data_IF_089968512697
#
_entry.id   IF_089968512697
#
_cell.length_a   1.000
_cell.length_b   1.000
_cell.length_c   1.000
_cell.angle_alpha   90.00
_cell.angle_beta   90.00
_cell.angle_gamma   90.00
#
_symmetry.space_group_name_H-M   'P 1'
#
loop_
_entity.id
_entity.type
_entity.pdbx_description
1 polymer ?
#
# COMPACT_ATOMS: atom_id res chain seq x y z
N UNK A 1 -0.15 32.95 -2.97
CA UNK A 1 1.18 32.90 -2.40
C UNK A 1 1.20 32.24 -1.37
N UNK A 2 2.31 31.27 -2.10
CA UNK A 2 2.14 29.94 -1.33
C UNK A 2 3.36 30.19 -0.18
N UNK A 3 3.06 30.01 1.09
CA UNK A 3 4.11 29.92 2.08
C UNK A 3 5.34 29.18 1.69
N UNK A 4 6.36 29.42 2.41
CA UNK A 4 7.73 28.11 2.59
C UNK A 4 7.33 27.07 3.16
N UNK A 5 7.26 26.09 3.12
CA UNK A 5 7.45 24.96 3.88
C UNK A 5 8.74 25.03 4.47
N UNK A 6 8.63 25.37 5.84
CA UNK A 6 9.58 25.06 6.79
C UNK A 6 11.06 24.11 6.35
N UNK A 7 12.20 24.30 6.06
CA UNK A 7 12.82 23.35 6.33
C UNK A 7 13.04 22.52 7.74
N UNK A 8 12.24 21.88 8.40
CA UNK A 8 12.47 21.43 9.28
C UNK A 8 13.71 20.38 9.32
N UNK A 9 14.37 20.21 9.78
CA UNK A 9 15.98 19.47 10.07
C UNK A 9 15.31 18.33 11.31
N UNK A 10 14.38 17.47 10.53
CA UNK A 10 14.46 16.55 11.23
C UNK A 10 15.08 15.85 11.61
N UNK A 11 16.22 15.72 12.65
CA UNK A 11 16.78 15.23 12.67
C UNK A 11 16.34 13.55 14.17
N UNK A 12 15.87 12.33 12.89
CA UNK A 12 15.00 11.43 13.73
C UNK A 12 16.68 10.99 14.79
N UNK A 13 16.63 10.41 15.90
CA UNK A 13 17.53 10.13 16.95
C UNK A 13 17.61 8.14 16.54
N UNK A 14 18.76 7.90 15.51
CA UNK A 14 19.02 6.25 15.52
C UNK A 14 18.94 5.97 16.78
N UNK A 15 18.20 4.60 16.56
CA UNK A 15 18.15 3.66 18.20
C UNK A 15 19.10 2.87 17.65
N UNK A 16 19.37 1.60 18.08
CA UNK A 16 20.48 0.51 18.91
C UNK A 16 20.46 -0.21 17.48
N UNK A 17 22.27 -0.63 16.85
CA UNK A 17 21.78 -1.30 15.21
C UNK A 17 21.34 -2.77 15.71
N UNK A 18 20.04 -3.09 15.09
CA UNK A 18 19.32 -4.50 15.28
C UNK A 18 19.66 -5.72 14.40
N UNK A 19 21.05 -5.18 13.35
CA UNK A 19 21.33 -6.03 11.99
C UNK A 19 21.68 -6.88 12.77
N UNK A 20 22.25 -7.17 13.74
CA UNK A 20 23.17 -8.34 14.84
C UNK A 20 22.10 -9.06 15.02
N UNK A 21 20.67 -8.94 15.56
CA UNK A 21 20.23 -9.88 15.57
C UNK A 21 19.33 -10.80 14.79
N UNK A 22 19.38 -10.57 13.38
CA UNK A 22 18.81 -10.91 11.88
C UNK A 22 19.10 -12.47 12.22
N UNK A 23 18.34 -13.24 11.31
CA UNK A 23 19.17 -14.80 10.74
C UNK A 23 20.15 -14.74 9.77
N UNK A 24 20.59 -15.51 9.90
CA UNK A 24 22.29 -15.61 8.90
C UNK A 24 21.67 -15.52 7.26
N UNK A 25 20.50 -16.13 7.08
CA UNK A 25 19.64 -16.16 5.65
C UNK A 25 19.17 -14.70 5.64
N UNK A 26 19.08 -14.01 6.13
CA UNK A 26 18.23 -12.62 6.12
C UNK A 26 19.70 -11.71 5.29
N UNK A 27 19.11 -10.92 4.71
CA UNK A 27 19.54 -9.67 3.78
C UNK A 27 19.13 -9.07 3.75
N UNK A 28 17.73 -8.13 4.31
CA UNK A 28 17.77 -7.15 4.69
C UNK A 28 18.28 -6.20 5.89
N UNK A 29 17.79 -5.22 4.88
CA UNK A 29 18.81 -4.22 6.27
C UNK A 29 17.46 -3.62 7.26
N UNK A 30 18.15 -3.04 8.51
CA UNK A 30 17.11 -2.64 9.61
C UNK A 30 17.32 -1.69 10.11
N UNK A 31 16.64 -0.43 10.57
CA UNK A 31 16.96 0.50 11.12
C UNK A 31 16.07 1.01 11.90
N UNK A 32 16.31 1.26 13.30
CA UNK A 32 15.58 1.47 14.23
C UNK A 32 15.88 3.31 14.25
N UNK A 33 14.72 4.36 14.41
CA UNK A 33 14.55 5.40 14.24
C UNK A 33 13.48 5.76 15.28
N UNK A 34 13.88 7.05 16.25
CA UNK A 34 12.94 7.80 17.25
C UNK A 34 12.40 9.16 16.52
N UNK A 35 11.33 9.02 16.10
CA UNK A 35 11.12 10.65 15.48
C UNK A 35 10.71 11.09 16.79
N UNK A 36 10.97 13.32 16.62
CA UNK A 36 10.99 14.04 17.44
C UNK A 36 9.49 14.03 18.28
N UNK A 37 8.76 13.25 17.78
CA UNK A 37 7.46 13.27 18.39
C UNK A 37 6.95 12.10 19.54
N UNK A 38 8.78 11.09 19.35
CA UNK A 38 8.25 10.16 20.35
C UNK A 38 7.86 8.85 19.38
N UNK A 39 7.59 9.03 18.48
CA UNK A 39 7.15 7.61 17.39
C UNK A 39 8.00 6.95 16.96
N UNK A 40 8.50 5.66 17.69
CA UNK A 40 9.60 4.61 17.22
C UNK A 40 9.19 3.74 15.46
N UNK A 41 10.10 3.84 15.03
CA UNK A 41 10.37 3.49 13.87
C UNK A 41 11.33 2.39 13.52
N UNK A 42 10.91 1.04 12.78
CA UNK A 42 11.95 0.08 12.15
C UNK A 42 11.33 0.40 10.73
N UNK A 43 12.84 0.98 10.01
CA UNK A 43 12.79 0.60 8.47
C UNK A 43 13.61 -0.62 8.22
N UNK A 44 12.91 -1.00 7.22
CA UNK A 44 13.14 -2.53 6.34
C UNK A 44 13.49 -1.68 5.22
N UNK A 45 15.03 -2.34 4.99
CA UNK A 45 15.40 -2.05 3.54
C UNK A 45 15.47 -3.35 3.07
N UNK A 46 15.19 -3.78 1.89
CA UNK A 46 15.04 -5.28 1.06
C UNK A 46 16.37 -5.38 0.11
N UNK A 47 17.41 -5.34 0.26
CA UNK A 47 18.76 -5.00 -0.51
C UNK A 47 19.07 -5.70 -2.04
N UNK A 48 18.82 -7.09 -1.78
CA UNK A 48 18.82 -8.02 -2.99
C UNK A 48 17.39 -7.37 -4.12
N UNK A 49 16.53 -7.12 -3.50
CA UNK A 49 15.25 -6.69 -4.53
C UNK A 49 15.88 -5.26 -4.98
N UNK A 50 16.39 -4.70 -4.25
CA UNK A 50 16.50 -3.34 -5.26
C UNK A 50 17.68 -3.49 -6.25
N UNK A 51 19.18 -4.03 -5.78
CA UNK A 51 20.11 -3.97 -6.57
C UNK A 51 19.78 -5.27 -8.09
N UNK A 52 18.86 -5.99 -8.15
CA UNK A 52 18.03 -6.45 -8.85
C UNK A 52 17.85 -5.91 -10.11
N UNK A 53 16.90 -4.63 -9.84
CA UNK A 53 16.27 -3.89 -10.33
C UNK A 53 17.17 -2.87 -10.83
N UNK A 54 18.03 -2.10 -10.18
CA UNK A 54 19.07 -1.84 -10.36
C UNK A 54 19.75 -2.11 -11.96
N UNK A 55 20.44 -3.22 -11.52
CA UNK A 55 21.27 -4.17 -12.97
C UNK A 55 20.47 -4.51 -13.71
N UNK A 56 19.33 -4.60 -14.21
CA UNK A 56 18.14 -4.41 -14.70
C UNK A 56 18.00 -3.17 -16.14
N UNK A 57 18.33 -2.27 -14.67
CA UNK A 57 17.34 -1.40 -15.87
C UNK A 57 18.67 -0.78 -16.53
N UNK A 58 20.33 -0.69 -15.77
CA UNK A 58 21.54 -0.60 -16.44
C UNK A 58 21.61 -1.24 -17.83
N UNK A 59 20.94 -2.79 -17.91
CA UNK A 59 20.93 -3.47 -18.67
C UNK A 59 20.11 -3.11 -20.18
N UNK A 60 19.04 -2.34 -19.59
CA UNK A 60 18.00 -2.01 -20.40
C UNK A 60 18.26 -1.05 -21.32
N UNK A 61 19.11 -0.25 -20.42
CA UNK A 61 19.40 1.79 -20.76
C UNK A 61 21.00 1.23 -21.76
N UNK A 62 21.64 0.26 -21.32
CA UNK A 62 23.27 -0.31 -22.39
C UNK A 62 22.31 -0.28 -23.80
N UNK A 63 21.55 -1.94 -23.60
CA UNK A 63 21.20 -1.94 -25.14
C UNK A 63 19.76 -0.82 -25.59
N UNK A 64 19.46 0.25 -25.00
CA UNK A 64 18.75 1.05 -25.52
C UNK A 64 20.05 2.43 -26.11
N UNK A 65 21.25 2.56 -25.85
CA UNK A 65 21.80 3.49 -26.10
C UNK A 65 23.14 2.36 -27.16
N UNK A 66 22.91 1.15 -27.40
CA UNK A 66 23.65 0.53 -28.22
C UNK A 66 22.71 0.86 -30.02
N UNK A 67 21.34 1.11 -30.06
CA UNK A 67 20.40 1.15 -30.58
C UNK A 67 20.30 2.49 -31.30
N UNK A 68 20.83 3.78 -30.37
CA UNK A 68 21.11 5.10 -30.75
C UNK A 68 21.91 5.37 -31.65
N UNK A 69 22.86 4.12 -32.24
CA UNK A 69 24.11 4.49 -32.78
C UNK A 69 23.91 4.39 -34.40
N UNK A 70 22.68 4.23 -35.24
CA UNK A 70 22.73 4.00 -36.04
C UNK A 70 21.93 5.25 -37.02
N UNK A 71 22.11 6.73 -37.64
CA UNK A 71 21.97 7.41 -38.30
C UNK A 71 21.53 6.84 -39.94
N UNK A 72 20.54 7.54 -40.15
CA UNK A 72 19.76 7.33 -41.99
C UNK A 72 18.38 6.37 -41.45
N UNK A 73 17.33 6.81 -42.09
CA UNK A 73 17.37 7.63 -43.43
C UNK A 73 15.90 8.02 -43.62
N UNK A 74 15.28 9.20 -44.64
CA UNK A 74 13.78 9.80 -44.64
C UNK A 74 12.92 8.74 -45.37
N UNK A 75 11.62 8.93 -45.42
CA UNK A 75 10.52 8.83 -46.79
C UNK A 75 9.18 8.43 -45.94
N UNK A 76 8.55 9.49 -46.11
CA UNK A 76 6.96 9.33 -46.35
C UNK A 76 6.49 8.12 -47.24
N UNK A 77 5.30 7.39 -47.20
CA UNK A 77 4.14 7.55 -47.85
C UNK A 77 2.83 6.84 -47.23
N UNK A 78 1.60 7.75 -47.42
CA UNK A 78 0.17 7.56 -47.42
C UNK A 78 0.05 6.21 -47.80
N UNK A 79 -1.57 5.67 -47.58
CA UNK A 79 -2.19 4.35 -47.82
C UNK A 79 -3.26 4.32 -46.90
N UNK A 80 -4.75 4.86 -47.69
CA UNK A 80 -5.85 4.23 -47.09
C UNK A 80 -6.62 3.32 -47.42
N UNK A 81 -7.44 3.21 -46.55
CA UNK A 81 -9.15 1.86 -46.71
C UNK A 81 -9.05 0.78 -46.55
N UNK A 82 -10.07 0.72 -45.43
CA UNK A 82 -10.60 -0.96 -45.84
C UNK A 82 -11.66 -1.56 -44.52
N UNK A 83 -13.00 -1.86 -45.08
CA UNK A 83 -14.00 -1.71 -44.04
C UNK A 83 -14.18 -3.34 -43.42
N UNK A 84 -15.30 -3.00 -42.81
CA UNK A 84 -15.88 -4.36 -42.73
C UNK A 84 -15.70 -5.74 -41.74
N UNK A 85 -16.50 -6.03 -40.90
CA UNK A 85 -16.80 -7.91 -40.17
C UNK A 85 -16.96 -8.10 -38.91
N UNK A 86 -17.75 -7.76 -38.35
CA UNK A 86 -18.49 -9.11 -37.43
C UNK A 86 -18.22 -9.86 -36.61
N UNK A 87 -18.79 -9.66 -35.23
CA UNK A 87 -19.04 -10.55 -33.97
C UNK A 87 -18.74 -12.58 -34.14
N UNK A 88 -18.28 -13.05 -32.85
CA UNK A 88 -18.93 -13.72 -32.40
C UNK A 88 -17.94 -14.48 -31.46
N UNK A 89 -18.84 -15.43 -30.24
CA UNK A 89 -18.34 -15.75 -28.30
C UNK A 89 -17.68 -16.99 -28.80
N UNK A 90 -17.38 -17.18 -27.13
CA UNK A 90 -16.84 -18.34 -26.46
C UNK A 90 -16.23 -19.22 -26.56
N UNK A 91 -15.54 -19.45 -25.39
CA UNK A 91 -15.20 -20.69 -24.75
C UNK A 91 -13.96 -21.67 -24.97
N UNK A 92 -12.67 -21.82 -24.24
CA UNK A 92 -12.37 -23.32 -24.26
C UNK A 92 -12.48 -24.40 -24.64
N UNK A 93 -11.17 -24.94 -24.89
CA UNK A 93 -10.28 -26.07 -24.57
C UNK A 93 -9.26 -26.81 -25.40
N UNK A 94 -7.57 -26.43 -24.55
CA UNK A 94 -7.05 -27.58 -25.09
C UNK A 94 -6.58 -27.70 -26.59
N UNK A 95 -5.02 -27.52 -26.94
CA UNK A 95 -4.48 -28.09 -27.75
C UNK A 95 -3.16 -27.75 -27.57
N UNK A 96 -2.26 -28.76 -27.18
CA UNK A 96 -0.55 -28.48 -27.53
C UNK A 96 -0.35 -28.20 -28.77
N UNK A 97 0.58 -26.82 -28.82
CA UNK A 97 1.69 -27.25 -29.81
C UNK A 97 2.45 -25.29 -30.01
N UNK A 98 3.46 -25.23 -29.36
CA UNK A 98 4.27 -24.56 -29.35
C UNK A 98 4.68 -23.83 -28.67
N UNK A 99 6.39 -24.01 -27.68
CA UNK A 99 7.36 -23.45 -27.18
C UNK A 99 7.08 -21.56 -27.59
N UNK A 100 6.14 -20.78 -27.50
CA UNK A 100 6.57 -19.43 -27.46
C UNK A 100 7.09 -19.69 -26.46
N UNK A 101 8.50 -19.01 -26.20
CA UNK A 101 9.18 -18.29 -25.10
C UNK A 101 8.69 -17.15 -24.41
N UNK A 102 8.09 -17.68 -23.17
CA UNK A 102 7.43 -16.75 -22.21
C UNK A 102 8.03 -16.13 -21.42
N UNK A 103 8.29 -14.49 -21.94
CA UNK A 103 8.74 -13.62 -21.22
C UNK A 103 8.87 -13.53 -20.12
N UNK A 104 9.96 -13.47 -19.18
CA UNK A 104 9.87 -13.71 -17.63
C UNK A 104 9.15 -12.84 -17.18
N UNK A 105 7.23 -12.72 -16.74
CA UNK A 105 7.06 -12.25 -15.58
C UNK A 105 7.69 -11.72 -15.04
N UNK A 106 7.22 -10.22 -15.16
CA UNK A 106 8.15 -9.00 -14.09
C UNK A 106 8.09 -9.42 -13.06
N UNK A 107 8.17 -10.06 -11.71
CA UNK A 107 7.91 -10.33 -10.71
C UNK A 107 7.53 -8.98 -9.93
N UNK A 108 6.30 -8.69 -9.40
CA UNK A 108 6.10 -7.80 -9.00
C UNK A 108 6.48 -7.70 -7.59
N UNK A 109 7.22 -6.62 -7.48
CA UNK A 109 7.47 -6.10 -6.00
C UNK A 109 6.49 -5.10 -5.03
N UNK A 110 6.34 -5.73 -4.20
CA UNK A 110 5.50 -5.14 -2.68
C UNK A 110 6.21 -4.24 -1.67
N UNK A 111 5.90 -3.10 -1.31
CA UNK A 111 6.56 -2.14 -0.19
C UNK A 111 4.98 -2.26 0.60
N UNK A 112 5.52 -2.09 1.85
CA UNK A 112 3.99 -2.03 3.01
C UNK A 112 4.57 -1.46 4.39
N UNK A 113 3.77 -0.91 4.79
CA UNK A 113 3.54 0.01 6.49
C UNK A 113 2.68 -0.83 7.63
N UNK A 114 3.00 -0.55 8.47
CA UNK A 114 2.12 -0.63 9.51
C UNK A 114 2.36 -0.10 10.38
N UNK A 115 1.47 0.50 11.61
CA UNK A 115 1.04 1.46 12.46
C UNK A 115 0.72 0.63 13.61
N UNK A 116 1.08 0.21 15.27
CA UNK A 116 0.51 0.09 16.76
C UNK A 116 0.34 1.16 16.71
N UNK A 117 -1.23 1.15 17.26
CA UNK A 117 -1.34 2.33 19.05
C UNK A 117 -1.39 1.31 19.78
N UNK A 118 -1.00 1.65 20.86
CA UNK A 118 -0.64 0.81 21.94
C UNK A 118 -2.13 1.43 23.15
N UNK A 119 -3.11 1.52 22.16
CA UNK A 119 -4.67 0.89 22.71
C UNK A 119 -5.91 0.44 21.82
N UNK A 120 -6.23 -0.19 22.73
CA UNK A 120 -7.32 -1.14 22.42
C UNK A 120 -8.49 -0.92 23.00
N UNK A 121 -9.29 -2.32 23.25
CA UNK A 121 -10.96 -2.17 24.06
C UNK A 121 -10.68 -2.42 25.27
N UNK A 122 -9.86 -2.55 25.82
CA UNK A 122 -9.49 -2.44 27.51
C UNK A 122 -9.12 -0.61 27.71
N UNK A 123 -9.65 0.17 27.00
CA UNK A 123 -9.43 1.33 26.90
C UNK A 123 -10.83 2.14 26.36
N UNK A 124 -11.58 1.66 26.16
CA UNK A 124 -12.95 1.87 25.80
C UNK A 124 -13.71 2.85 27.04
N UNK A 125 -14.38 3.79 26.72
CA UNK A 125 -14.60 4.56 27.82
C UNK A 125 -15.97 4.01 28.65
N UNK A 126 -15.81 3.65 30.13
CA UNK A 126 -16.92 2.79 30.78
C UNK A 126 -17.94 4.12 31.08
N UNK A 127 -18.97 3.83 30.85
CA UNK A 127 -19.97 2.29 31.05
C UNK A 127 -20.76 2.71 29.53
N UNK A 128 -20.22 3.63 28.78
CA UNK A 128 -21.25 3.98 27.35
C UNK A 128 -20.32 3.49 26.33
N UNK A 129 -19.33 3.51 26.30
CA UNK A 129 -18.38 3.49 25.02
C UNK A 129 -17.29 2.21 24.60
N UNK A 130 -17.96 0.80 25.03
CA UNK A 130 -17.49 -0.39 25.17
C UNK A 130 -17.91 -0.45 23.54
N UNK A 131 -16.50 -0.68 22.67
CA UNK A 131 -16.57 -0.89 21.29
C UNK A 131 -15.58 0.14 20.44
N UNK A 132 -15.76 1.19 21.32
CA UNK A 132 -15.27 2.74 20.45
C UNK A 132 -13.85 2.49 20.23
N UNK A 133 -13.22 2.08 20.84
CA UNK A 133 -11.50 1.33 20.11
C UNK A 133 -11.97 0.75 18.13
N UNK A 134 -12.50 -0.33 18.62
CA UNK A 134 -13.07 -0.36 17.37
C UNK A 134 -13.62 0.09 16.20
N UNK A 135 -15.00 0.98 17.23
CA UNK A 135 -15.45 2.38 15.74
C UNK A 135 -14.38 3.15 15.52
N UNK A 136 -13.70 3.29 16.13
CA UNK A 136 -12.35 4.64 15.65
C UNK A 136 -11.62 4.22 14.87
N UNK A 137 -11.23 2.20 14.66
CA UNK A 137 -10.35 1.96 13.45
C UNK A 137 -11.23 2.29 12.44
N UNK A 138 -12.76 1.71 12.33
CA UNK A 138 -13.04 1.72 11.26
C UNK A 138 -13.58 3.46 10.76
N UNK A 139 -13.64 3.91 11.54
CA UNK A 139 -13.53 5.52 10.97
C UNK A 139 -12.40 6.18 10.37
N UNK A 140 -11.47 5.67 10.62
CA UNK A 140 -10.00 6.21 9.78
C UNK A 140 -10.11 5.93 8.71
N UNK A 141 -10.69 5.32 8.30
CA UNK A 141 -10.62 4.89 6.39
C UNK A 141 -12.29 5.90 5.85
N UNK A 142 -12.53 6.38 6.60
CA UNK A 142 -13.76 7.45 6.08
C UNK A 142 -13.76 8.78 6.22
N UNK A 143 -12.13 8.87 5.71
CA UNK A 143 -11.56 10.17 5.04
C UNK A 143 -10.77 11.14 5.93
N UNK A 144 -10.43 12.18 5.14
CA UNK A 144 -9.42 13.04 6.56
C UNK A 144 -9.94 14.34 5.72
N UNK A 145 -9.47 15.15 6.82
CA UNK A 145 -9.35 16.72 6.05
C UNK A 145 -8.60 16.91 4.79
N UNK A 146 -7.45 15.79 4.35
CA UNK A 146 -6.77 16.39 3.52
C UNK A 146 -7.44 15.17 1.60
N UNK A 147 -8.00 14.38 2.31
CA UNK A 147 -8.97 13.08 1.09
C UNK A 147 -10.35 13.34 2.08
N UNK A 148 -11.18 13.66 1.52
CA UNK A 148 -12.12 14.00 2.63
C UNK A 148 -13.15 13.01 2.25
N UNK A 149 -12.99 12.34 0.69
CA UNK A 149 -13.97 11.18 0.02
C UNK A 149 -13.47 9.99 1.28
N UNK A 150 -14.73 9.15 1.11
CA UNK A 150 -14.81 7.80 1.62
C UNK A 150 -14.01 6.86 0.88
N UNK A 151 -13.16 5.98 1.73
CA UNK A 151 -12.52 5.01 0.78
C UNK A 151 -12.00 5.95 0.02
N UNK A 152 -11.20 6.57 -0.02
CA UNK A 152 -9.75 7.25 -0.67
C UNK A 152 -9.22 6.90 -0.78
N UNK A 153 -8.39 6.52 0.32
CA UNK A 153 -6.97 5.59 0.83
C UNK A 153 -7.11 3.78 -0.12
N UNK A 154 -8.42 3.38 0.12
CA UNK A 154 -8.75 2.21 -0.52
C UNK A 154 -8.51 2.28 -2.21
N UNK A 155 -9.71 3.27 -2.83
CA UNK A 155 -9.68 3.57 -3.64
C UNK A 155 -8.07 3.46 -4.66
N UNK A 156 -7.12 4.34 -3.57
CA UNK A 156 -5.65 4.44 -3.60
C UNK A 156 -4.91 3.00 -4.34
N UNK A 157 -4.96 2.67 -3.23
CA UNK A 157 -4.36 1.22 -2.80
C UNK A 157 -5.21 0.16 -3.77
N UNK A 158 -6.46 -0.35 -4.48
CA UNK A 158 -6.85 -0.92 -5.22
C UNK A 158 -6.49 -0.44 -6.71
N UNK A 159 -6.25 0.86 -7.37
CA UNK A 159 -5.83 1.39 -8.55
C UNK A 159 -4.32 0.70 -8.55
N UNK A 160 -3.06 1.02 -7.91
CA UNK A 160 -1.73 0.31 -7.67
C UNK A 160 -2.21 -1.39 -7.09
N UNK A 161 -3.28 -1.81 -7.29
CA UNK A 161 -2.60 -3.46 -6.93
C UNK A 161 -2.76 -3.54 -5.60
N UNK A 162 -2.57 -2.86 -4.76
CA UNK A 162 -2.51 -3.37 -3.04
C UNK A 162 -3.61 -3.19 -2.40
N UNK A 163 -3.25 -3.77 -1.30
CA UNK A 163 -3.96 -3.73 0.33
C UNK A 163 -3.71 -2.96 1.11
N UNK A 164 -4.68 -2.92 2.04
CA UNK A 164 -5.24 -2.54 3.67
C UNK A 164 -6.14 -3.01 4.48
N UNK A 165 -5.89 -3.36 5.56
CA UNK A 165 -6.59 -3.61 6.38
C UNK A 165 -6.16 -2.97 8.13
N UNK A 166 -6.99 -3.36 9.47
CA UNK A 166 -6.94 -2.69 10.37
C UNK A 166 -7.66 -4.10 11.09
N UNK A 167 -6.85 -3.65 12.58
CA UNK A 167 -7.81 -5.00 13.65
C UNK A 167 -7.73 -3.99 15.07
N UNK A 168 -8.02 -4.40 16.06
CA UNK A 168 -8.36 -3.82 17.32
C UNK A 168 -8.59 -4.87 18.43
N UNK A 169 -7.26 -5.53 19.13
CA UNK A 169 -7.17 -5.86 20.39
C UNK A 169 -7.60 -5.54 21.65
N UNK A 170 -7.22 -6.35 22.44
CA UNK A 170 -7.93 -5.30 24.18
C UNK A 170 -6.61 -4.45 23.79
N UNK A 171 -5.39 -4.66 23.75
CA UNK A 171 -4.31 -3.50 24.22
C UNK A 171 -3.83 -2.71 23.28
N UNK A 172 -4.22 -3.05 22.31
CA UNK A 172 -3.71 -2.20 20.87
C UNK A 172 -4.75 -2.32 19.44
N UNK A 173 -4.39 -1.48 18.70
CA UNK A 173 -5.52 -1.36 17.54
C UNK A 173 -4.05 -1.41 15.83
N UNK A 174 -4.23 -1.93 15.42
CA UNK A 174 -3.13 -1.98 14.41
C UNK A 174 -3.75 -1.57 13.17
N UNK A 175 -2.99 -0.55 12.40
CA UNK A 175 -3.66 -0.75 10.72
C UNK A 175 -1.97 -0.74 9.98
N UNK A 176 -2.31 -1.29 8.71
CA UNK A 176 -0.95 -1.75 7.80
C UNK A 176 -1.81 -1.51 6.62
N UNK A 177 -0.74 -1.55 5.37
CA UNK A 177 -0.95 -1.99 3.95
C UNK A 177 -0.20 -2.27 3.35
N UNK A 178 -0.05 -3.42 1.75
CA UNK A 178 1.04 -3.29 1.01
C UNK A 178 0.46 -2.47 0.01
N UNK A 179 1.35 -2.24 -1.37
CA UNK A 179 1.21 -1.78 -2.09
C UNK A 179 2.42 -2.20 -3.13
N UNK A 180 2.34 -2.64 -4.16
CA UNK A 180 3.74 -2.43 -5.00
C UNK A 180 4.57 -1.38 -4.91
N UNK A 181 5.89 -1.65 -5.25
CA UNK A 181 6.72 -0.67 -4.90
C UNK A 181 6.77 1.02 -5.35
N UNK A 182 6.72 1.18 -6.54
CA UNK A 182 5.76 2.44 -7.25
C UNK A 182 5.05 3.12 -6.53
N UNK A 183 3.69 2.78 -5.84
CA UNK A 183 2.98 2.91 -5.02
C UNK A 183 3.32 3.65 -3.58
N UNK A 184 4.40 3.20 -3.33
CA UNK A 184 4.19 3.43 -1.52
C UNK A 184 4.81 5.15 -0.97
N UNK A 185 4.85 5.87 -2.22
CA UNK A 185 5.02 7.25 -1.29
C UNK A 185 3.87 7.72 -1.07
N UNK A 186 3.02 7.77 -2.13
CA UNK A 186 1.57 7.92 -2.58
C UNK A 186 0.18 7.87 -1.59
N UNK A 187 0.88 5.85 -1.20
CA UNK A 187 0.27 5.30 0.00
C UNK A 187 0.20 5.88 1.37
N UNK A 188 1.64 6.36 1.75
CA UNK A 188 2.24 6.49 2.91
C UNK A 188 1.85 7.96 2.99
N UNK A 189 1.85 8.43 2.13
CA UNK A 189 1.41 10.44 2.35
C UNK A 189 -0.09 10.09 2.86
N UNK A 190 -0.74 9.81 2.01
CA UNK A 190 -2.60 9.14 2.55
C UNK A 190 -2.60 8.82 3.86
N UNK A 191 -2.27 7.49 4.17
CA UNK A 191 -2.69 6.64 5.28
C UNK A 191 -1.51 7.62 6.14
N UNK A 192 -0.51 7.93 6.80
CA UNK A 192 -0.22 9.36 7.62
C UNK A 192 -1.40 10.44 7.94
N UNK A 193 -2.45 10.84 7.32
CA UNK A 193 -3.25 11.47 7.75
C UNK A 193 -4.40 11.04 8.32
N UNK A 194 -4.76 9.83 8.71
CA UNK A 194 -5.38 8.72 9.48
C UNK A 194 -4.93 9.48 10.90
N UNK A 195 -3.82 9.33 11.25
CA UNK A 195 -3.32 9.58 12.52
C UNK A 195 -3.20 11.29 13.00
N UNK A 196 -3.46 12.16 11.92
CA UNK A 196 -3.39 13.37 11.99
C UNK A 196 -4.26 13.89 12.07
N UNK A 197 -5.48 14.16 10.80
CA UNK A 197 -6.52 14.99 10.65
C UNK A 197 -7.67 13.73 10.24
N UNK A 198 -8.26 12.68 10.68
CA UNK A 198 -9.81 12.15 10.45
C UNK A 198 -11.00 12.74 10.79
N UNK A 199 -11.60 12.52 9.59
CA UNK A 199 -12.60 13.46 9.46
C UNK A 199 -13.84 13.44 10.51
N UNK A 200 -13.81 12.05 10.79
CA UNK A 200 -14.96 12.04 11.45
C UNK A 200 -16.55 12.30 11.06
N UNK A 201 -16.95 12.63 10.06
CA UNK A 201 -18.13 12.63 9.10
C UNK A 201 -19.60 12.18 9.92
N UNK A 202 -20.55 12.50 10.37
CA UNK A 202 -21.57 11.92 11.30
C UNK A 202 -22.12 11.13 10.13
N UNK A 203 -22.50 11.44 8.57
CA UNK A 203 -22.76 10.44 7.89
C UNK A 203 -22.01 8.93 7.58
N UNK A 204 -20.78 8.92 7.50
CA UNK A 204 -20.38 8.37 7.75
C UNK A 204 -20.03 7.11 8.82
N UNK A 205 -20.18 7.91 9.78
CA UNK A 205 -20.71 7.49 11.70
C UNK A 205 -21.76 6.34 11.81
N UNK A 206 -22.94 6.75 11.49
CA UNK A 206 -23.88 6.08 11.36
C UNK A 206 -23.99 4.63 10.57
N UNK A 207 -23.26 5.11 9.48
CA UNK A 207 -23.29 3.61 8.10
C UNK A 207 -21.92 2.41 8.71
N UNK A 208 -20.89 3.46 9.07
CA UNK A 208 -20.35 2.53 9.83
C UNK A 208 -20.56 1.29 11.44
N UNK A 209 -21.68 2.31 12.00
CA UNK A 209 -21.84 1.57 13.27
C UNK A 209 -22.75 0.56 12.73
N UNK A 210 -23.65 0.46 11.54
CA UNK A 210 -24.42 -0.42 10.77
C UNK A 210 -23.78 -1.87 11.00
N UNK A 211 -21.84 -1.72 9.91
CA UNK A 211 -21.48 -2.23 9.87
C UNK A 211 -20.64 -2.72 10.74
N UNK A 212 -20.24 -2.53 12.12
CA UNK A 212 -19.61 -3.53 12.84
C UNK A 212 -20.56 -4.06 14.01
N UNK A 213 -22.25 -3.57 13.51
CA UNK A 213 -23.26 -4.05 14.31
C UNK A 213 -22.86 -5.77 13.65
N UNK A 214 -23.28 -5.93 12.33
CA UNK A 214 -23.52 -6.59 11.05
C UNK A 214 -22.27 -7.88 11.13
N UNK A 215 -20.74 -7.02 11.52
CA UNK A 215 -19.60 -8.17 12.41
C UNK A 215 -19.98 -8.79 13.50
N UNK A 216 -20.31 -7.96 14.40
CA UNK A 216 -20.30 -8.50 15.70
C UNK A 216 -21.53 -10.07 15.43
N UNK A 217 -22.81 -9.98 14.73
CA UNK A 217 -23.72 -10.71 14.88
C UNK A 217 -23.44 -11.74 13.90
N UNK A 218 -22.30 -11.38 12.93
CA UNK A 218 -21.67 -12.67 11.94
C UNK A 218 -20.60 -13.29 12.70
N UNK A 219 -20.09 -12.96 14.12
CA UNK A 219 -18.93 -13.61 14.72
C UNK A 219 -19.53 -14.07 16.08
N UNK A 220 -21.01 -13.34 16.47
CA UNK A 220 -21.72 -14.00 17.29
C UNK A 220 -22.21 -15.31 17.53
N UNK A 221 -22.56 -15.75 15.58
CA UNK A 221 -22.82 -16.89 15.21
C UNK A 221 -21.99 -17.94 14.94
N UNK A 222 -20.79 -17.81 15.18
CA UNK A 222 -19.20 -18.64 15.57
C UNK A 222 -19.20 -19.27 17.05
N UNK A 223 -19.37 -20.43 16.80
CA UNK A 223 -19.22 -21.25 17.85
C UNK A 223 -18.17 -21.08 18.92
N UNK A 224 -17.04 -20.60 18.65
CA UNK A 224 -15.53 -20.71 18.91
C UNK A 224 -15.34 -19.77 19.63
N UNK A 225 -16.05 -18.97 19.61
CA UNK A 225 -16.26 -17.39 20.72
C UNK A 225 -17.46 -17.67 22.20
N UNK A 226 -17.98 -18.67 22.19
CA UNK A 226 -19.07 -18.64 23.02
C UNK A 226 -18.34 -19.50 24.45
#
# INVERSE_FOLDING_TARGET
MTDPVPSLSFSAIVGADVNHTRGPLDRKLYRQITLPNGLRCILVSDTDAMMAEDEKKEEENEQRADNEGGEGDDSEEEGEEGEEGEEDDSSSSSSEFGEVGEAPRKKIRFSAAALAVGTGSFSDPHPNGNGLAHYLEHMLFMGTSTHPEENSFDKYLSACGGYDNAYTEMEKTVYYFETPCGGLDGALARWSRFFVCPSFRKEAAARELEAIQSEFDLCAAEDENR
#
